data_IF_551857558023
#
_entry.id   IF_551857558023
#
_cell.length_a   1.000
_cell.length_b   1.000
_cell.length_c   1.000
_cell.angle_alpha   90.00
_cell.angle_beta   90.00
_cell.angle_gamma   90.00
#
_symmetry.space_group_name_H-M   'P 1'
#
loop_
_entity.id
_entity.type
_entity.pdbx_description
1 polymer ?
#
# COMPACT_ATOMS: atom_id res chain seq x y z
N UNK A 1 2.82 -13.32 12.03
CA UNK A 1 3.31 -14.69 10.85
C UNK A 1 2.52 -14.04 9.74
N UNK A 2 3.14 -14.35 8.33
CA UNK A 2 2.94 -14.40 7.03
C UNK A 2 1.62 -14.93 6.80
N UNK A 3 0.94 -14.36 6.40
CA UNK A 3 -0.28 -15.16 5.63
C UNK A 3 -0.41 -14.44 3.96
N UNK A 4 -1.02 -15.36 3.25
CA UNK A 4 -1.45 -15.30 1.61
C UNK A 4 -2.75 -14.35 1.43
N UNK A 5 -3.08 -13.16 0.90
CA UNK A 5 -4.23 -12.41 0.95
C UNK A 5 -4.92 -13.07 -0.36
N UNK A 6 -5.91 -13.76 0.22
CA UNK A 6 -6.81 -14.30 -1.02
C UNK A 6 -7.96 -13.19 -1.77
N UNK A 7 -7.88 -13.48 -3.25
CA UNK A 7 -8.82 -12.14 -3.76
C UNK A 7 -9.84 -13.06 -4.34
N UNK A 8 -10.51 -14.54 -4.30
CA UNK A 8 -11.71 -15.00 -4.24
C UNK A 8 -12.25 -14.93 -3.52
N UNK A 9 -11.71 -15.15 -2.14
CA UNK A 9 -12.49 -15.11 -0.73
C UNK A 9 -11.62 -14.10 0.11
N UNK A 10 -12.36 -12.55 -0.11
CA UNK A 10 -11.82 -11.47 0.39
C UNK A 10 -11.74 -11.04 2.06
N UNK A 11 -10.86 -11.72 2.82
CA UNK A 11 -10.70 -11.60 4.65
C UNK A 11 -10.28 -10.35 4.87
N UNK A 12 -11.01 -9.79 6.02
CA UNK A 12 -10.64 -8.23 6.66
C UNK A 12 -9.42 -8.45 7.80
N UNK A 13 -8.99 -9.60 7.86
CA UNK A 13 -8.19 -10.75 9.23
C UNK A 13 -7.09 -9.18 9.38
N UNK A 14 -6.57 -8.90 10.39
CA UNK A 14 -5.57 -7.80 10.54
C UNK A 14 -6.19 -6.21 10.24
N UNK A 15 -7.05 -6.29 9.48
CA UNK A 15 -7.51 -5.02 9.11
C UNK A 15 -8.69 -4.42 9.69
N UNK A 16 -9.47 -5.44 11.22
CA UNK A 16 -10.86 -4.83 11.65
C UNK A 16 -11.17 -3.42 12.24
N UNK A 17 -10.00 -2.73 12.93
CA UNK A 17 -9.56 -1.81 13.65
C UNK A 17 -10.23 -0.73 12.49
N UNK A 18 -9.84 -0.48 11.42
CA UNK A 18 -10.38 0.50 10.79
C UNK A 18 -11.76 0.37 10.37
N UNK A 19 -12.29 2.29 9.82
CA UNK A 19 -13.82 2.63 9.63
C UNK A 19 -14.45 1.82 8.58
N UNK A 20 -13.05 1.43 7.66
CA UNK A 20 -13.50 1.20 6.24
C UNK A 20 -12.70 0.04 6.15
N UNK A 21 -12.89 -0.89 6.86
CA UNK A 21 -12.65 -2.49 7.34
C UNK A 21 -12.86 -3.48 5.42
N UNK A 22 -13.78 -3.25 5.26
CA UNK A 22 -14.42 -4.11 3.74
C UNK A 22 -13.75 -3.40 2.71
N UNK A 23 -13.78 -2.34 2.26
CA UNK A 23 -13.27 -1.47 1.45
C UNK A 23 -11.53 -1.76 1.10
N UNK A 24 -10.92 -1.65 2.23
CA UNK A 24 -9.42 -1.99 2.94
C UNK A 24 -9.36 -3.36 2.54
N UNK A 25 -9.82 -4.15 3.11
CA UNK A 25 -9.86 -5.36 2.41
C UNK A 25 -9.91 -5.91 1.14
N UNK A 26 -11.09 -5.51 0.38
CA UNK A 26 -11.10 -5.19 -0.82
C UNK A 26 -9.65 -4.49 -1.78
N UNK A 27 -9.00 -3.54 -1.01
CA UNK A 27 -8.35 -2.82 -1.80
C UNK A 27 -7.24 -3.88 -1.70
N UNK A 28 -6.79 -4.44 -0.45
CA UNK A 28 -5.48 -5.36 -0.45
C UNK A 28 -5.44 -6.65 -0.88
N UNK A 29 -6.92 -7.00 -1.59
CA UNK A 29 -7.27 -7.81 -2.56
C UNK A 29 -6.78 -7.21 -3.59
N UNK A 30 -7.27 -6.49 -4.22
CA UNK A 30 -7.35 -6.00 -5.25
C UNK A 30 -5.54 -5.93 -5.73
N UNK A 31 -5.22 -5.55 -4.87
CA UNK A 31 -3.16 -5.68 -5.05
C UNK A 31 -2.80 -6.84 -5.33
N UNK A 32 -3.08 -7.91 -4.62
CA UNK A 32 -2.58 -9.46 -4.63
C UNK A 32 -3.38 -9.78 -5.68
N UNK A 33 -4.52 -9.29 -6.32
CA UNK A 33 -5.04 -10.37 -7.54
C UNK A 33 -4.21 -9.36 -8.80
N UNK A 34 -3.56 -8.26 -8.81
CA UNK A 34 -2.84 -7.59 -9.74
C UNK A 34 -1.61 -8.37 -9.86
N UNK A 35 -0.53 -8.36 -8.60
CA UNK A 35 0.53 -9.32 -8.72
C UNK A 35 0.36 -10.82 -8.87
N UNK A 36 -0.50 -11.17 -8.66
CA UNK A 36 -0.80 -12.75 -9.08
C UNK A 36 -0.99 -12.85 -10.84
N UNK A 37 -1.86 -11.69 -11.69
CA UNK A 37 -2.18 -11.72 -12.84
C UNK A 37 -1.00 -11.20 -13.46
N UNK A 38 -0.02 -9.99 -13.16
CA UNK A 38 0.86 -9.35 -14.03
C UNK A 38 2.51 -10.17 -13.91
N UNK A 39 2.21 -10.63 -12.73
CA UNK A 39 3.99 -11.35 -12.69
C UNK A 39 3.69 -12.69 -11.97
N UNK A 40 2.73 -13.31 -11.65
CA UNK A 40 2.55 -14.86 -11.08
C UNK A 40 2.26 -14.69 -10.07
N UNK A 41 3.06 -13.69 -8.90
CA UNK A 41 3.75 -12.98 -7.50
C UNK A 41 2.56 -13.37 -6.56
N UNK A 42 2.86 -14.17 -5.59
CA UNK A 42 1.50 -14.71 -4.51
C UNK A 42 1.84 -13.01 -3.20
N UNK A 43 1.36 -12.70 -3.25
CA UNK A 43 1.33 -11.78 -2.25
C UNK A 43 0.84 -12.08 -0.96
N UNK A 44 1.70 -11.59 0.26
CA UNK A 44 1.44 -12.17 1.19
C UNK A 44 1.50 -10.60 2.32
N UNK A 45 1.15 -10.78 3.40
CA UNK A 45 0.65 -9.71 4.88
C UNK A 45 1.01 -10.30 6.14
N UNK A 46 1.80 -9.14 6.66
CA UNK A 46 1.61 -9.68 8.43
C UNK A 46 1.57 -8.71 8.95
N UNK A 47 1.09 -8.86 10.38
CA UNK A 47 0.72 -7.79 11.07
C UNK A 47 2.03 -6.55 11.11
N UNK A 48 2.13 -5.35 10.98
CA UNK A 48 2.60 -4.25 11.06
C UNK A 48 3.76 -4.17 12.30
N UNK A 49 3.51 -4.47 13.38
CA UNK A 49 4.13 -4.46 14.57
C UNK A 49 5.32 -5.83 14.58
N UNK A 50 4.98 -6.95 13.55
CA UNK A 50 6.13 -7.93 13.34
C UNK A 50 6.73 -7.65 12.14
N UNK A 51 6.62 -6.29 11.23
CA UNK A 51 6.78 -5.98 10.01
C UNK A 51 7.57 -4.56 10.22
N UNK A 52 8.04 -4.62 11.16
CA UNK A 52 8.72 -2.81 11.51
C UNK A 52 9.47 -2.30 10.41
N UNK A 53 10.09 -3.12 10.35
CA UNK A 53 11.48 -3.19 8.90
C UNK A 53 11.05 -2.45 8.08
N UNK A 54 9.68 -3.17 7.44
CA UNK A 54 8.99 -2.32 6.30
C UNK A 54 8.26 -1.28 6.65
N UNK A 55 7.70 -1.19 8.04
CA UNK A 55 7.17 0.36 8.53
C UNK A 55 8.05 1.62 7.90
N UNK A 56 9.31 1.03 8.94
CA UNK A 56 10.31 2.28 8.91
C UNK A 56 10.88 2.84 7.68
N UNK A 57 11.07 1.56 6.96
CA UNK A 57 11.76 2.19 5.71
C UNK A 57 9.85 2.82 4.61
N UNK A 58 9.42 2.50 4.97
CA UNK A 58 8.58 3.47 3.97
C UNK A 58 8.43 4.92 4.85
N UNK A 59 7.80 4.77 6.13
CA UNK A 59 8.27 5.89 6.73
C UNK A 59 9.69 6.97 6.30
N UNK A 60 10.49 5.94 6.13
CA UNK A 60 11.47 7.16 6.18
C UNK A 60 11.41 7.85 4.30
N UNK A 61 11.69 6.59 3.88
CA UNK A 61 11.47 7.22 2.49
C UNK A 61 10.28 8.69 2.40
N UNK A 62 9.02 8.28 2.78
CA UNK A 62 8.37 9.50 2.75
C UNK A 62 8.86 10.78 2.92
N UNK A 63 9.43 10.69 4.53
CA UNK A 63 9.55 11.50 5.56
C UNK A 63 11.31 12.61 4.26
N UNK A 64 12.10 11.64 3.82
CA UNK A 64 13.02 12.15 3.38
C UNK A 64 12.74 12.45 2.14
N UNK A 65 12.25 12.31 1.09
CA UNK A 65 12.13 12.35 -0.07
C UNK A 65 10.69 13.87 -0.40
N UNK A 66 9.82 13.98 0.74
CA UNK A 66 8.37 15.16 0.65
C UNK A 66 8.20 15.46 2.09
N UNK A 67 8.79 15.11 2.80
CA UNK A 67 8.67 15.39 4.79
C UNK A 67 6.97 15.05 4.86
N UNK A 68 6.79 13.70 4.95
CA UNK A 68 5.24 13.42 4.83
C UNK A 68 5.50 12.47 6.13
N UNK A 69 4.36 12.51 7.34
CA UNK A 69 4.43 11.77 8.15
C UNK A 69 3.00 11.39 8.23
N UNK A 70 2.83 10.20 8.10
CA UNK A 70 1.36 9.26 8.40
C UNK A 70 0.61 9.38 9.57
N UNK A 71 0.05 10.04 9.87
CA UNK A 71 -0.82 9.85 11.13
C UNK A 71 -1.76 8.58 11.58
N UNK A 72 -2.18 7.57 10.85
CA UNK A 72 -2.82 6.77 10.37
C UNK A 72 -1.99 5.83 11.39
N UNK A 73 -2.13 4.59 12.29
CA UNK A 73 -1.80 3.51 12.54
C UNK A 73 -1.38 2.33 11.75
N UNK A 74 0.10 1.66 11.16
CA UNK A 74 -0.46 0.72 10.32
C UNK A 74 -0.52 -0.28 11.04
N UNK A 75 -1.32 -1.03 10.28
CA UNK A 75 -1.87 -2.53 10.79
C UNK A 75 -1.85 -3.41 10.07
N UNK A 76 -1.13 -3.59 8.83
CA UNK A 76 -0.56 -4.60 7.86
C UNK A 76 1.10 -4.15 6.71
N UNK A 77 1.35 -5.02 6.79
CA UNK A 77 2.65 -4.84 5.63
C UNK A 77 2.86 -5.73 5.24
N UNK A 78 3.48 -5.68 4.07
CA UNK A 78 4.87 -6.53 2.96
C UNK A 78 5.77 -5.91 2.18
N UNK A 79 6.71 -7.19 2.27
CA UNK A 79 7.46 -6.80 1.27
C UNK A 79 8.10 -8.03 0.27
N UNK A 80 8.54 -7.54 -0.62
CA UNK A 80 8.94 -8.74 -1.59
C UNK A 80 9.91 -8.03 -3.21
N UNK A 81 10.69 -8.98 -3.83
CA UNK A 81 10.82 -8.64 -5.16
C UNK A 81 10.29 -9.53 -5.97
N UNK A 82 10.07 -8.87 -7.33
CA UNK A 82 9.35 -9.11 -8.31
C UNK A 82 9.27 -8.47 -9.49
N UNK A 83 10.18 -9.30 -10.55
CA UNK A 83 10.62 -9.08 -12.11
C UNK A 83 11.58 -7.59 -11.72
N UNK A 84 12.80 -7.98 -10.84
CA UNK A 84 13.61 -6.83 -10.76
C UNK A 84 13.48 -5.52 -10.25
N UNK A 85 12.00 -5.67 -9.02
CA UNK A 85 12.03 -4.29 -8.42
C UNK A 85 11.63 -5.05 -7.09
N UNK A 86 12.17 -3.96 -6.11
CA UNK A 86 11.13 -4.33 -4.84
C UNK A 86 10.73 -3.45 -4.32
N UNK A 87 9.01 -4.07 -3.68
CA UNK A 87 8.13 -3.55 -3.54
C UNK A 87 8.03 -3.60 -1.96
N UNK A 88 7.78 -2.37 -1.23
CA UNK A 88 7.10 -2.58 0.43
C UNK A 88 6.03 -2.05 0.29
N UNK A 89 5.01 -2.42 1.30
CA UNK A 89 3.50 -2.07 1.35
C UNK A 89 3.27 -1.86 2.84
N UNK A 90 2.58 -0.82 2.87
CA UNK A 90 2.20 -0.85 4.35
C UNK A 90 0.39 -0.47 4.21
N UNK A 91 -0.72 -0.60 4.84
CA UNK A 91 -2.09 -0.79 5.16
C UNK A 91 -2.04 0.27 6.29
N UNK A 92 -2.81 0.59 6.41
CA UNK A 92 -2.82 1.93 7.65
C UNK A 92 -4.86 2.06 8.15
N UNK A 93 -4.91 1.58 9.53
CA UNK A 93 -6.01 2.04 10.07
C UNK A 93 -7.13 3.24 9.06
N UNK A 94 -7.13 4.19 8.68
CA UNK A 94 -7.28 4.89 8.15
C UNK A 94 -8.14 4.61 6.64
N UNK A 95 -7.70 3.49 6.23
CA UNK A 95 -7.86 3.03 4.79
C UNK A 95 -7.23 2.99 4.14
N UNK A 96 -5.93 4.17 4.13
CA UNK A 96 -4.90 4.55 3.09
C UNK A 96 -4.10 3.09 2.80
N UNK A 97 -3.03 3.04 1.51
CA UNK A 97 -2.60 2.12 1.62
C UNK A 97 -1.71 2.86 0.55
N UNK A 98 -0.10 2.33 1.48
CA UNK A 98 1.07 3.20 0.28
C UNK A 98 1.98 2.23 0.05
N UNK A 99 2.34 1.91 -0.99
CA UNK A 99 3.49 1.23 -1.58
C UNK A 99 4.47 1.83 -2.19
N UNK A 100 6.05 1.24 -1.84
CA UNK A 100 7.14 1.78 -2.74
C UNK A 100 7.94 0.68 -2.91
N UNK A 101 8.20 1.39 -4.89
CA UNK A 101 8.12 0.55 -5.88
C UNK A 101 9.50 1.42 -6.15
N UNK A 102 11.01 -0.23 -5.81
CA UNK A 102 12.03 0.44 -6.32
C UNK A 102 13.00 -0.49 -7.02
N UNK A 103 12.32 -0.28 -8.35
CA UNK A 103 13.47 -0.67 -9.14
C UNK A 103 15.04 -0.64 -9.01
N UNK A 104 15.34 -2.41 -8.88
CA UNK A 104 17.15 -2.94 -8.49
C UNK A 104 18.34 -2.22 -9.56
N UNK A 105 17.31 -2.30 -10.66
CA UNK A 105 18.85 -1.42 -11.81
C UNK A 105 19.21 0.18 -11.40
N UNK A 106 20.18 0.19 -11.76
CA UNK A 106 20.90 1.67 -11.67
C UNK A 106 19.82 2.64 -12.72
N UNK A 107 19.79 3.74 -12.08
CA UNK A 107 18.26 4.67 -12.82
C UNK A 107 17.35 4.03 -13.33
N UNK A 108 16.45 3.43 -12.82
CA UNK A 108 15.56 2.47 -12.57
C UNK A 108 14.58 3.59 -12.19
N UNK A 109 13.36 3.24 -12.19
CA UNK A 109 11.71 4.19 -11.73
C UNK A 109 11.88 3.51 -10.20
N UNK A 110 11.42 4.18 -9.81
CA UNK A 110 11.15 4.57 -8.69
C UNK A 110 10.10 5.36 -7.89
N UNK A 111 9.40 4.76 -6.94
CA UNK A 111 7.93 5.97 -6.74
C UNK A 111 7.06 4.94 -5.51
N UNK A 112 6.64 6.21 -5.09
CA UNK A 112 5.90 6.12 -3.95
C UNK A 112 4.56 6.04 -4.65
N UNK A 113 3.31 5.26 -4.01
CA UNK A 113 2.02 4.94 -4.78
C UNK A 113 1.36 5.31 -3.53
N UNK A 114 0.16 5.81 -3.08
CA UNK A 114 -0.70 6.32 -2.38
C UNK A 114 -2.20 5.53 -2.99
N UNK A 115 -3.18 4.70 -2.42
CA UNK A 115 -4.10 4.18 -2.59
C UNK A 115 -4.64 4.14 -1.53
N UNK A 116 -5.98 5.29 -1.56
CA UNK A 116 -7.26 5.35 -0.48
C UNK A 116 -8.44 4.35 -1.18
N UNK A 117 -8.75 3.94 -0.01
CA UNK A 117 -10.00 2.82 0.37
C UNK A 117 -11.31 3.90 -0.10
N UNK A 118 -12.21 2.59 -0.56
CA UNK A 118 -13.86 3.59 -0.79
C UNK A 118 -14.56 4.10 0.70
N UNK A 119 -15.19 4.96 1.02
CA UNK A 119 -15.70 5.93 2.08
C UNK A 119 -14.22 6.38 3.01
N UNK A 120 -13.28 6.55 2.67
CA UNK A 120 -12.69 7.33 3.63
C UNK A 120 -12.31 8.39 3.24
N UNK A 121 -11.22 9.70 3.60
CA UNK A 121 -11.32 11.14 3.79
C UNK A 121 -9.98 11.15 2.81
N UNK A 122 -9.48 12.02 2.32
CA UNK A 122 -8.29 12.35 2.30
C UNK A 122 -7.42 12.65 3.08
N UNK A 123 -6.19 12.13 3.57
CA UNK A 123 -5.32 12.30 5.09
C UNK A 123 -5.21 13.56 4.97
N UNK A 124 -5.19 14.50 5.89
CA UNK A 124 -4.74 15.95 5.80
C UNK A 124 -3.67 16.14 5.32
N UNK A 125 -2.27 15.30 6.26
CA UNK A 125 -0.83 15.41 5.70
C UNK A 125 -0.74 15.26 3.95
N UNK A 126 -1.74 14.46 3.19
CA UNK A 126 -1.75 14.66 1.54
C UNK A 126 -2.91 15.39 1.20
N UNK A 127 -4.05 15.96 1.27
CA UNK A 127 -4.84 16.61 0.89
C UNK A 127 -4.25 17.78 -0.27
N UNK A 128 -3.84 18.72 0.23
CA UNK A 128 -3.04 19.57 -0.16
C UNK A 128 -1.70 19.63 -1.26
N UNK A 129 -1.35 18.96 -1.22
CA UNK A 129 0.12 18.22 -1.68
C UNK A 129 -0.41 17.25 -3.10
N UNK A 130 -1.37 16.14 -3.21
CA UNK A 130 -1.56 15.09 -3.72
C UNK A 130 -3.16 15.57 -4.44
N UNK A 131 -3.30 15.37 -5.70
CA UNK A 131 -4.35 15.19 -6.76
C UNK A 131 -4.75 13.70 -6.91
N UNK A 132 -6.04 13.07 -6.58
CA UNK A 132 -6.30 12.07 -6.34
C UNK A 132 -7.54 11.12 -7.42
N UNK A 133 -6.90 10.45 -8.66
CA UNK A 133 -7.48 10.03 -9.81
C UNK A 133 -8.52 8.93 -8.97
N UNK A 134 -9.92 8.57 -9.73
CA UNK A 134 -10.67 7.89 -9.10
C UNK A 134 -10.65 6.77 -10.31
N UNK A 135 -10.53 5.52 -9.77
CA UNK A 135 -10.92 3.93 -10.24
C UNK A 135 -11.85 3.22 -9.63
N UNK A 136 -12.46 2.33 -10.94
CA UNK A 136 -14.07 1.23 -10.04
C UNK A 136 -12.87 0.25 -10.15
N UNK A 137 -13.22 -0.92 -8.82
CA UNK A 137 -12.60 -1.85 -8.42
C UNK A 137 -13.67 -2.58 -8.20
N UNK A 138 -14.03 -3.94 -8.97
CA UNK A 138 -15.03 -4.84 -8.23
C UNK A 138 -14.50 -5.66 -6.73
N UNK A 139 -13.29 -5.35 -6.31
CA UNK A 139 -12.92 -5.91 -5.35
C UNK A 139 -13.22 -4.93 -4.01
N UNK A 140 -12.67 -3.69 -4.30
CA UNK A 140 -12.67 -2.23 -3.56
C UNK A 140 -13.53 -1.25 -3.80
N UNK A 141 -14.61 -1.77 -4.44
CA UNK A 141 -15.58 0.04 -4.64
C UNK A 141 -14.70 0.83 -5.75
N UNK A 142 -14.63 2.53 -4.96
CA UNK A 142 -13.31 2.98 -5.84
C UNK A 142 -12.51 2.86 -4.77
N UNK A 143 -11.38 3.13 -5.28
CA UNK A 143 -10.22 3.72 -5.34
C UNK A 143 -9.52 4.73 -5.40
N UNK A 144 -9.16 5.80 -4.81
CA UNK A 144 -8.35 7.18 -5.09
C UNK A 144 -6.84 6.80 -5.45
N UNK A 145 -6.06 7.15 -6.17
CA UNK A 145 -4.92 7.16 -6.54
C UNK A 145 -4.32 8.73 -6.56
N UNK A 146 -2.67 8.31 -6.25
CA UNK A 146 -1.63 8.93 -6.55
C UNK A 146 -0.26 8.99 -6.46
N UNK A 147 0.43 9.53 -7.12
CA UNK A 147 2.11 9.03 -6.66
C UNK A 147 2.52 9.56 -6.58
N UNK A 148 4.25 9.82 -6.12
CA UNK A 148 5.09 10.59 -6.99
C UNK A 148 6.39 9.62 -7.21
N UNK A 149 7.51 10.07 -7.74
CA UNK A 149 8.65 9.37 -7.90
C UNK A 149 9.74 10.13 -7.05
N UNK A 150 10.54 9.38 -6.71
CA UNK A 150 11.25 9.12 -5.47
C UNK A 150 13.24 9.09 -6.39
N UNK A 151 14.35 9.50 -5.52
CA UNK A 151 15.70 9.44 -6.47
C UNK A 151 16.05 8.23 -5.92
N UNK A 152 15.78 7.65 -4.57
CA UNK A 152 16.28 6.62 -4.18
C UNK A 152 17.45 6.26 -3.99
N UNK A 153 18.29 7.37 -3.49
CA UNK A 153 19.51 7.63 -2.80
C UNK A 153 19.93 7.12 -1.57
#
# INVERSE_FOLDING_TARGET
MSYVVDFTDVSTVGLESSPVTEALAGLRANEARYYKNKYDHVFTTEPADEANETVDFVHRVLAEERDITIASKPLEASAFEVDGMRMAYVFYESGLAINVMYTIEDGGKRAVGFKLSDGMEVPEELADRFKFARQKSKLAGTIRGSYFVIKGE
#
